data_IF_123575794029
#
_entry.id   IF_123575794029
#
_cell.length_a   1.000
_cell.length_b   1.000
_cell.length_c   1.000
_cell.angle_alpha   90.00
_cell.angle_beta   90.00
_cell.angle_gamma   90.00
#
_symmetry.space_group_name_H-M   'P 1'
#
loop_
_entity.id
_entity.type
_entity.pdbx_description
1 polymer ?
#
# COMPACT_ATOMS: atom_id res chain seq x y z
N UNK A 1 -59.36 18.38 -25.09
CA UNK A 1 -57.75 18.29 -24.73
C UNK A 1 -56.58 18.61 -25.57
N UNK A 2 -56.00 19.75 -26.11
CA UNK A 2 -55.46 20.03 -27.28
C UNK A 2 -54.16 18.74 -26.87
N UNK A 3 -53.79 18.66 -28.20
CA UNK A 3 -52.11 17.99 -28.13
C UNK A 3 -50.95 18.87 -27.60
N UNK A 4 -51.18 19.89 -27.20
CA UNK A 4 -50.49 21.09 -26.07
C UNK A 4 -50.72 20.58 -24.99
N UNK A 5 -51.86 19.96 -24.13
CA UNK A 5 -51.81 20.09 -22.83
C UNK A 5 -51.24 18.40 -22.76
N UNK A 6 -51.71 17.44 -23.45
CA UNK A 6 -51.25 16.35 -23.38
C UNK A 6 -49.89 16.27 -23.29
N UNK A 7 -49.44 16.71 -24.23
CA UNK A 7 -47.78 17.26 -24.33
C UNK A 7 -47.08 17.53 -22.82
N UNK A 8 -47.42 18.65 -22.59
CA UNK A 8 -47.54 19.22 -20.86
C UNK A 8 -47.50 18.46 -20.41
N UNK A 9 -47.97 17.51 -20.19
CA UNK A 9 -48.95 16.57 -18.86
C UNK A 9 -47.96 15.87 -18.67
N UNK A 10 -46.98 14.79 -19.93
CA UNK A 10 -46.27 13.74 -19.97
C UNK A 10 -44.66 14.54 -20.12
N UNK A 11 -44.26 15.83 -20.44
CA UNK A 11 -43.27 16.37 -20.13
C UNK A 11 -42.57 17.12 -18.78
N UNK A 12 -43.45 17.44 -17.69
CA UNK A 12 -43.64 18.07 -17.45
C UNK A 12 -42.96 17.30 -15.91
N UNK A 13 -43.78 15.77 -15.78
CA UNK A 13 -43.52 14.93 -14.84
C UNK A 13 -42.04 13.62 -15.10
N UNK A 14 -41.86 14.17 -16.81
CA UNK A 14 -40.71 13.31 -16.81
C UNK A 14 -39.24 14.41 -16.90
N UNK A 15 -39.28 15.83 -17.19
CA UNK A 15 -37.95 16.29 -16.66
C UNK A 15 -38.01 16.45 -15.08
N UNK A 16 -39.12 16.33 -14.21
CA UNK A 16 -38.84 16.18 -13.28
C UNK A 16 -38.04 14.74 -12.23
N UNK A 17 -39.10 13.90 -12.76
CA UNK A 17 -38.44 12.52 -12.76
C UNK A 17 -36.69 12.26 -13.16
N UNK A 18 -36.21 12.86 -13.95
CA UNK A 18 -34.81 12.69 -15.09
C UNK A 18 -34.29 13.46 -13.96
N UNK A 19 -34.29 14.73 -13.25
CA UNK A 19 -33.79 15.52 -12.49
C UNK A 19 -33.31 15.28 -11.16
N UNK A 20 -34.70 14.06 -10.89
CA UNK A 20 -34.82 13.87 -8.99
C UNK A 20 -33.43 12.49 -9.39
N UNK A 21 -33.35 11.79 -10.43
CA UNK A 21 -32.47 10.41 -10.57
C UNK A 21 -31.02 11.36 -10.84
N UNK A 22 -31.13 12.27 -11.79
CA UNK A 22 -29.67 13.26 -11.63
C UNK A 22 -29.35 13.52 -10.06
N UNK A 23 -29.83 14.30 -9.58
CA UNK A 23 -29.72 14.75 -8.33
C UNK A 23 -29.13 13.48 -7.11
N UNK A 24 -30.11 12.59 -6.93
CA UNK A 24 -30.04 11.08 -6.53
C UNK A 24 -28.70 10.40 -6.86
N UNK A 25 -28.38 10.41 -8.11
CA UNK A 25 -27.04 9.85 -8.94
C UNK A 25 -25.85 10.64 -8.32
N UNK A 26 -25.77 12.19 -7.93
CA UNK A 26 -24.63 13.09 -8.20
C UNK A 26 -24.39 12.88 -6.74
N UNK A 27 -25.68 13.38 -5.34
CA UNK A 27 -25.14 12.88 -4.21
C UNK A 27 -24.29 11.29 -3.89
N UNK A 28 -24.73 10.57 -4.23
CA UNK A 28 -24.51 9.03 -4.39
C UNK A 28 -23.30 9.39 -4.52
N UNK A 29 -22.50 9.85 -5.75
CA UNK A 29 -21.66 9.63 -6.60
C UNK A 29 -20.18 10.71 -5.08
N UNK A 30 -21.08 12.01 -4.81
CA UNK A 30 -20.24 12.60 -4.21
C UNK A 30 -19.91 11.62 -2.88
N UNK A 31 -20.74 10.96 -2.17
CA UNK A 31 -20.84 9.98 -0.61
C UNK A 31 -19.34 9.21 -1.33
N UNK A 32 -19.44 8.55 -2.41
CA UNK A 32 -18.59 7.58 -2.73
C UNK A 32 -17.35 8.04 -2.62
N UNK A 33 -17.32 9.40 -3.29
CA UNK A 33 -15.65 9.81 -3.18
C UNK A 33 -15.50 10.23 -2.09
N UNK A 34 -16.05 10.76 -1.01
CA UNK A 34 -15.61 11.64 0.09
C UNK A 34 -15.50 9.87 1.17
N UNK A 35 -15.92 9.04 1.07
CA UNK A 35 -15.81 7.65 1.56
C UNK A 35 -14.35 7.35 1.20
N UNK A 36 -14.05 7.55 -0.31
CA UNK A 36 -12.70 6.71 -0.97
C UNK A 36 -11.76 7.81 0.09
N UNK A 37 -11.62 9.32 -0.17
CA UNK A 37 -10.79 10.06 0.85
C UNK A 37 -11.00 9.76 2.50
N UNK A 38 -12.17 9.41 2.90
CA UNK A 38 -11.90 9.59 4.17
C UNK A 38 -11.04 8.06 4.96
N UNK A 39 -11.12 6.78 3.82
CA UNK A 39 -10.45 5.55 3.86
C UNK A 39 -9.08 5.78 3.79
N UNK A 40 -8.35 6.59 2.43
CA UNK A 40 -7.35 6.89 2.90
C UNK A 40 -6.35 8.10 3.75
N UNK A 41 -7.34 8.76 3.97
CA UNK A 41 -6.73 9.35 5.67
C UNK A 41 -6.22 8.64 6.66
N UNK A 42 -7.80 7.55 7.07
CA UNK A 42 -7.78 6.43 8.01
C UNK A 42 -6.43 5.78 8.32
N UNK A 43 -6.36 5.66 6.23
CA UNK A 43 -5.16 3.75 6.34
C UNK A 43 -3.80 4.36 6.91
N UNK A 44 -3.90 6.45 6.25
CA UNK A 44 -2.53 6.55 6.15
C UNK A 44 -2.46 6.89 8.05
N UNK A 45 -3.35 7.71 8.96
CA UNK A 45 -3.39 7.56 10.65
C UNK A 45 -2.45 6.14 10.93
N UNK A 46 -3.45 4.60 10.14
CA UNK A 46 -2.83 3.20 10.83
C UNK A 46 -1.45 3.33 10.35
N UNK A 47 -1.13 3.57 9.27
CA UNK A 47 0.08 3.32 8.73
C UNK A 47 1.69 4.44 9.78
N UNK A 48 1.31 5.15 10.10
CA UNK A 48 2.07 6.55 10.67
C UNK A 48 2.49 5.95 12.03
N UNK A 49 1.11 5.61 12.65
CA UNK A 49 1.80 4.88 14.16
C UNK A 49 2.32 3.32 13.97
N UNK A 50 2.39 2.69 12.44
CA UNK A 50 3.05 1.49 12.68
C UNK A 50 4.39 1.66 12.52
N UNK A 51 4.67 2.88 11.62
CA UNK A 51 6.24 3.69 11.56
C UNK A 51 7.00 3.90 12.50
N UNK A 52 5.73 4.93 13.34
CA UNK A 52 6.56 5.04 15.09
C UNK A 52 6.92 4.01 15.57
N UNK A 53 6.28 3.06 15.96
CA UNK A 53 6.05 2.01 17.04
C UNK A 53 7.46 0.64 15.99
N UNK A 54 7.51 1.01 14.39
CA UNK A 54 8.95 0.42 14.79
C UNK A 54 10.54 1.03 14.43
N UNK A 55 10.13 2.32 14.38
CA UNK A 55 11.22 3.31 14.77
C UNK A 55 11.46 3.18 16.64
N UNK A 56 10.20 3.36 17.29
CA UNK A 56 10.21 2.87 18.65
C UNK A 56 11.19 1.64 18.97
N UNK A 57 10.51 0.25 18.47
CA UNK A 57 11.16 -0.47 18.64
C UNK A 57 12.13 -0.75 18.44
N UNK A 58 13.55 0.05 17.13
CA UNK A 58 14.68 -0.13 17.04
C UNK A 58 15.19 0.67 17.69
N UNK A 59 14.55 1.59 18.18
CA UNK A 59 15.37 2.15 19.66
C UNK A 59 15.02 0.94 20.76
N UNK A 60 14.21 0.42 21.43
CA UNK A 60 14.75 -0.80 22.63
C UNK A 60 15.88 -1.34 22.03
N UNK A 61 15.72 -1.80 20.94
CA UNK A 61 16.66 -2.82 21.14
C UNK A 61 18.32 -2.55 21.78
N UNK A 62 18.57 -1.03 20.31
CA UNK A 62 19.70 -0.70 21.41
C UNK A 62 20.17 -0.38 22.73
N UNK A 63 19.00 -0.19 23.37
CA UNK A 63 19.13 -0.38 24.93
C UNK A 63 19.15 -1.87 25.59
N UNK A 64 19.86 -2.60 24.78
CA UNK A 64 19.96 -3.93 25.33
C UNK A 64 21.46 -4.32 25.39
N UNK A 65 22.10 -4.62 26.49
CA UNK A 65 23.77 -4.65 27.05
C UNK A 65 24.32 -5.91 25.70
N UNK A 66 25.17 -5.27 25.34
CA UNK A 66 25.92 -6.24 24.57
C UNK A 66 26.45 -5.71 22.85
N UNK A 67 25.47 -4.52 23.05
CA UNK A 67 25.45 -3.91 21.21
C UNK A 67 26.77 -2.59 20.97
N UNK A 68 27.53 -3.32 20.29
CA UNK A 68 28.41 -2.68 19.70
C UNK A 68 27.84 -0.82 19.42
N UNK A 69 28.86 0.53 20.29
CA UNK A 69 28.51 1.47 20.07
C UNK A 69 28.11 2.37 19.14
N UNK A 70 28.88 1.82 17.92
CA UNK A 70 28.62 2.18 16.38
C UNK A 70 27.72 2.05 16.20
N UNK A 71 27.04 0.89 16.16
CA UNK A 71 25.40 0.15 15.61
C UNK A 71 24.51 0.73 16.68
N UNK A 72 24.40 1.08 17.54
CA UNK A 72 23.85 2.07 18.55
C UNK A 72 23.84 3.19 18.00
N UNK A 73 24.34 4.02 17.36
CA UNK A 73 24.78 5.33 17.34
C UNK A 73 23.90 5.25 15.75
N UNK A 74 24.23 4.36 14.60
CA UNK A 74 23.55 4.14 13.56
C UNK A 74 22.01 4.41 13.41
N UNK A 75 21.67 2.89 14.52
CA UNK A 75 20.11 2.63 14.54
C UNK A 75 19.42 4.06 15.14
N UNK A 76 20.32 4.53 16.49
CA UNK A 76 19.94 5.62 17.22
C UNK A 76 19.23 6.75 15.88
N UNK A 77 20.23 7.36 15.32
CA UNK A 77 20.05 8.31 14.07
C UNK A 77 19.22 8.27 13.18
N UNK A 78 19.35 6.82 12.36
CA UNK A 78 17.90 6.48 11.56
C UNK A 78 17.05 6.73 12.27
N UNK A 79 16.43 5.86 12.64
CA UNK A 79 15.21 5.78 14.10
C UNK A 79 14.62 7.38 14.24
N UNK A 80 15.54 8.28 14.83
CA UNK A 80 15.64 9.30 15.36
C UNK A 80 14.68 10.57 14.46
N UNK A 81 15.87 10.12 13.10
CA UNK A 81 15.55 10.80 12.19
C UNK A 81 13.78 10.66 11.43
N UNK A 82 13.01 9.49 11.46
CA UNK A 82 11.79 9.06 11.01
C UNK A 82 10.92 9.94 12.15
N UNK A 83 11.27 9.84 13.58
CA UNK A 83 10.65 11.00 14.31
C UNK A 83 10.69 11.93 14.89
N UNK A 84 11.44 12.92 13.75
CA UNK A 84 11.37 14.17 13.63
C UNK A 84 9.92 14.54 13.74
N UNK A 85 9.53 15.61 14.34
CA UNK A 85 7.99 16.49 14.07
C UNK A 85 8.20 17.51 13.04
N UNK A 86 6.64 17.67 12.20
CA UNK A 86 6.60 18.22 10.59
C UNK A 86 8.07 18.11 9.86
N UNK A 87 8.33 16.44 9.51
CA UNK A 87 8.76 15.94 8.16
C UNK A 87 7.63 16.01 7.04
N UNK A 88 8.34 16.81 6.12
CA UNK A 88 7.69 17.11 4.50
C UNK A 88 7.44 15.40 4.53
N UNK A 89 6.26 14.84 3.70
CA UNK A 89 6.20 13.51 3.22
C UNK A 89 7.22 12.99 2.47
N UNK A 90 7.82 13.75 1.52
CA UNK A 90 8.77 13.09 0.90
C UNK A 90 10.73 13.02 1.85
N UNK A 91 10.17 13.70 2.58
CA UNK A 91 11.50 13.44 3.64
C UNK A 91 11.50 12.51 4.86
N UNK A 92 10.31 12.30 5.36
CA UNK A 92 9.63 11.14 6.17
C UNK A 92 9.96 10.03 4.70
N UNK A 93 9.39 10.11 3.93
CA UNK A 93 9.86 8.51 3.23
C UNK A 93 11.19 8.39 2.65
N UNK A 94 11.76 9.15 2.77
CA UNK A 94 13.44 9.09 2.56
C UNK A 94 14.57 8.15 3.87
N UNK A 95 13.97 9.25 4.92
CA UNK A 95 14.31 8.76 6.52
C UNK A 95 13.73 7.18 6.73
N UNK A 96 12.40 7.04 6.33
CA UNK A 96 11.54 5.68 7.02
C UNK A 96 12.71 4.49 5.53
N UNK A 97 13.24 4.78 4.33
CA UNK A 97 13.55 3.72 3.39
C UNK A 97 15.34 3.89 4.56
N UNK A 98 15.88 5.12 4.86
CA UNK A 98 16.66 5.10 5.45
C UNK A 98 17.45 4.35 6.70
N UNK A 99 16.18 4.46 7.42
CA UNK A 99 16.01 3.20 8.80
C UNK A 99 15.73 1.71 7.97
N UNK A 100 15.14 1.89 7.11
CA UNK A 100 14.99 0.26 6.66
C UNK A 100 16.62 -0.16 6.14
N UNK A 101 17.37 0.28 5.07
CA UNK A 101 18.49 0.17 5.22
C UNK A 101 19.64 -0.21 6.08
N UNK A 102 19.73 0.66 7.16
CA UNK A 102 20.26 0.72 8.07
C UNK A 102 19.94 -0.71 9.13
N UNK A 103 18.13 -0.99 9.47
CA UNK A 103 17.56 -2.43 10.08
C UNK A 103 18.11 -3.68 9.30
N UNK A 104 18.48 -3.37 7.78
CA UNK A 104 18.89 -4.74 7.26
C UNK A 104 20.40 -4.71 6.81
N UNK A 105 21.07 -3.95 7.45
CA UNK A 105 22.24 -4.00 7.45
C UNK A 105 23.08 -4.33 8.72
N UNK A 106 22.22 -3.62 10.06
CA UNK A 106 22.74 -4.35 11.27
C UNK A 106 21.94 -5.12 12.05
N UNK A 107 20.66 -5.70 11.60
CA UNK A 107 19.75 -6.90 11.96
C UNK A 107 20.22 -7.95 12.41
N UNK A 108 21.25 -8.36 11.50
CA UNK A 108 21.80 -10.14 11.99
C UNK A 108 22.68 -9.68 13.22
N UNK A 109 22.95 -8.69 13.75
CA UNK A 109 23.82 -8.08 14.58
C UNK A 109 23.28 -7.98 15.88
N UNK A 110 22.08 -7.20 15.75
CA UNK A 110 21.10 -6.83 16.82
C UNK A 110 21.26 -8.47 17.61
N UNK A 111 21.02 -8.12 19.02
CA UNK A 111 21.01 -9.29 20.37
C UNK A 111 19.58 -8.87 20.58
N UNK A 112 18.61 -10.09 20.74
CA UNK A 112 17.37 -10.27 21.70
C UNK A 112 16.77 -10.80 21.10
N UNK A 113 14.87 -10.48 20.62
CA UNK A 113 14.35 -10.99 19.90
C UNK A 113 14.22 -10.36 18.29
N UNK A 114 14.69 -10.58 17.20
CA UNK A 114 14.61 -10.43 16.21
C UNK A 114 13.26 -10.78 15.37
N UNK A 115 11.99 -11.44 15.80
CA UNK A 115 10.94 -11.32 16.03
C UNK A 115 10.26 -10.23 16.24
N UNK A 116 10.43 -9.51 16.80
CA UNK A 116 9.51 -8.54 17.34
C UNK A 116 9.66 -7.50 16.79
N UNK A 117 10.98 -7.25 16.11
CA UNK A 117 11.13 -6.29 15.01
C UNK A 117 10.52 -6.52 14.00
N UNK A 118 10.97 -7.69 13.55
CA UNK A 118 10.48 -8.24 12.26
C UNK A 118 8.66 -8.42 11.93
N UNK A 119 7.95 -8.75 12.93
CA UNK A 119 6.71 -8.28 13.33
C UNK A 119 6.29 -6.70 12.40
N UNK A 120 7.12 -5.73 13.70
CA UNK A 120 6.61 -4.62 13.54
C UNK A 120 6.75 -3.68 11.92
N UNK A 121 8.06 -4.39 11.11
CA UNK A 121 8.30 -4.05 9.85
C UNK A 121 7.37 -4.67 9.05
N UNK A 122 7.20 -6.00 9.01
CA UNK A 122 6.05 -6.53 8.51
C UNK A 122 4.69 -5.56 8.58
N UNK A 123 4.12 -5.27 9.73
CA UNK A 123 3.30 -4.68 9.83
C UNK A 123 3.28 -3.25 9.29
N UNK A 124 4.47 -2.59 9.25
CA UNK A 124 4.75 -1.28 8.37
C UNK A 124 4.53 -1.73 7.15
N UNK A 125 5.45 -2.87 6.62
CA UNK A 125 4.65 -3.26 5.08
C UNK A 125 3.07 -3.15 4.87
N UNK A 126 2.48 -4.23 5.21
CA UNK A 126 0.90 -4.55 5.15
C UNK A 126 0.30 -3.40 5.69
N UNK A 127 -0.01 -2.34 6.29
CA UNK A 127 -0.02 -0.75 6.40
C UNK A 127 0.06 -0.08 5.24
N UNK A 128 1.64 0.10 4.78
CA UNK A 128 1.81 0.58 3.54
C UNK A 128 1.20 0.16 2.05
N UNK A 129 1.06 -1.05 2.06
CA UNK A 129 0.33 -1.45 0.90
C UNK A 129 -1.28 -1.29 0.65
N UNK A 130 -1.83 -1.43 1.98
CA UNK A 130 -3.43 -0.89 2.48
C UNK A 130 -3.51 0.48 2.54
N UNK A 131 -2.64 1.18 2.47
CA UNK A 131 -2.53 2.82 2.28
C UNK A 131 -2.63 3.14 0.73
N UNK A 132 -1.70 2.35 0.20
CA UNK A 132 -1.37 2.69 -1.28
C UNK A 132 -2.98 2.40 -2.26
N UNK A 133 -3.55 1.43 -1.69
CA UNK A 133 -4.76 0.55 -2.25
C UNK A 133 -5.87 1.98 -1.80
N UNK A 134 -6.08 2.30 -0.86
CA UNK A 134 -7.04 3.27 -0.21
C UNK A 134 -6.95 4.89 -1.39
N UNK A 135 -5.70 5.17 -1.42
CA UNK A 135 -5.24 6.02 -2.21
C UNK A 135 -5.29 5.68 -3.77
N UNK A 136 -5.13 4.52 -4.45
CA UNK A 136 -5.39 4.01 -5.96
C UNK A 136 -6.56 4.01 -5.86
N UNK A 137 -7.36 3.49 -4.83
CA UNK A 137 -9.09 3.46 -4.88
C UNK A 137 -9.95 4.72 -5.40
N UNK A 138 -9.46 6.20 -4.55
CA UNK A 138 -9.44 7.51 -4.53
C UNK A 138 -9.35 8.12 -5.52
N UNK A 139 -7.96 8.06 -5.79
CA UNK A 139 -7.55 8.27 -7.36
C UNK A 139 -8.51 8.00 -8.33
N UNK A 140 -8.90 6.70 -8.63
CA UNK A 140 -9.68 6.15 -9.41
C UNK A 140 -11.02 6.48 -10.07
N UNK A 141 -11.35 7.12 -8.37
CA UNK A 141 -13.07 7.55 -8.04
C UNK A 141 -12.52 8.80 -8.91
N UNK A 142 -11.56 9.80 -8.43
CA UNK A 142 -11.41 11.58 -8.47
C UNK A 142 -11.20 11.25 -10.31
N UNK A 143 -10.45 10.12 -10.76
CA UNK A 143 -10.37 10.96 -12.56
C UNK A 143 -11.67 9.89 -12.97
N UNK A 144 -12.54 9.54 -12.87
CA UNK A 144 -14.10 9.56 -13.51
C UNK A 144 -14.62 11.01 -14.11
N UNK A 145 -14.76 11.00 -15.49
CA UNK A 145 -15.09 12.23 -15.88
C UNK A 145 -16.37 12.80 -15.24
N UNK A 146 -17.17 11.87 -14.61
CA UNK A 146 -18.36 12.84 -14.34
C UNK A 146 -18.19 13.32 -12.86
N UNK A 147 -17.38 13.00 -12.18
CA UNK A 147 -16.37 13.36 -10.73
C UNK A 147 -15.73 14.44 -11.25
N UNK A 148 -14.66 14.71 -12.51
CA UNK A 148 -14.34 15.82 -12.44
C UNK A 148 -15.47 17.20 -13.13
N UNK A 149 -16.34 16.75 -14.22
CA UNK A 149 -17.05 17.78 -14.66
C UNK A 149 -18.14 17.68 -13.78
N UNK A 150 -18.53 17.45 -12.41
CA UNK A 150 -19.21 18.38 -11.22
C UNK A 150 -18.41 18.37 -10.22
N UNK A 151 -17.22 18.70 -10.51
CA UNK A 151 -16.31 19.10 -9.35
C UNK A 151 -16.35 18.78 -7.74
N UNK A 152 -17.32 17.27 -8.02
CA UNK A 152 -17.62 16.72 -6.63
C UNK A 152 -16.02 16.23 -5.84
N UNK A 153 -14.94 16.03 -6.25
CA UNK A 153 -13.98 15.88 -5.20
C UNK A 153 -13.96 17.12 -4.56
N UNK A 154 -14.25 18.68 -4.80
CA UNK A 154 -14.14 19.74 -4.17
C UNK A 154 -12.40 20.14 -4.28
N UNK A 155 -11.97 21.02 -3.52
CA UNK A 155 -10.62 21.34 -2.93
C UNK A 155 -9.96 20.44 -1.63
N UNK A 156 -10.77 19.26 -1.70
CA UNK A 156 -9.72 17.98 -0.97
C UNK A 156 -8.36 17.73 -1.65
N UNK A 157 -7.30 17.91 -0.77
CA UNK A 157 -6.11 17.99 -1.26
C UNK A 157 -6.04 16.53 -2.38
N UNK A 158 -5.51 16.25 -2.83
CA UNK A 158 -4.97 14.75 -3.64
C UNK A 158 -4.47 13.69 -2.82
N UNK A 159 -4.61 12.77 -2.09
CA UNK A 159 -4.09 11.66 -1.57
C UNK A 159 -2.96 10.98 -2.84
N UNK A 160 -1.92 10.97 -1.82
CA UNK A 160 -0.51 10.80 -2.61
C UNK A 160 -0.28 9.04 -1.84
N UNK A 161 0.27 8.10 -2.54
CA UNK A 161 0.49 6.74 -2.09
C UNK A 161 2.16 7.19 -1.52
N UNK A 162 2.22 6.66 -0.52
CA UNK A 162 3.39 6.27 -0.03
C UNK A 162 4.78 5.65 -0.06
N UNK A 163 5.60 6.08 -0.56
CA UNK A 163 6.86 5.32 -0.83
C UNK A 163 7.84 5.07 0.31
N UNK A 164 8.12 3.94 0.42
CA UNK A 164 9.51 3.64 1.67
C UNK A 164 10.30 2.00 0.68
N UNK A 165 11.44 2.06 0.89
CA UNK A 165 12.07 0.80 0.58
C UNK A 165 11.84 -0.12 1.70
N UNK A 166 11.17 -1.25 1.14
CA UNK A 166 11.03 -2.61 2.19
C UNK A 166 11.71 -3.18 1.99
N UNK A 167 12.29 -3.42 3.10
CA UNK A 167 13.69 -4.13 3.56
C UNK A 167 13.71 -5.86 3.07
N UNK A 168 14.47 -6.62 2.89
CA UNK A 168 14.63 -7.90 2.36
C UNK A 168 13.70 -9.26 2.45
N UNK A 169 12.45 -8.61 3.06
CA UNK A 169 11.42 -9.51 3.32
C UNK A 169 10.21 -9.35 1.72
N UNK A 170 10.62 -8.33 1.26
CA UNK A 170 9.28 -8.29 -0.10
C UNK A 170 10.10 -9.29 -1.38
N UNK A 171 11.22 -9.80 -1.21
CA UNK A 171 11.91 -10.60 -2.05
C UNK A 171 11.64 -11.89 -2.33
N UNK A 172 11.14 -12.44 -1.26
CA UNK A 172 10.45 -13.33 -1.15
C UNK A 172 9.22 -14.14 -1.72
N UNK A 173 8.43 -12.75 -1.62
CA UNK A 173 6.90 -12.98 -2.23
C UNK A 173 6.61 -12.45 -3.89
N UNK A 174 6.82 -11.57 -4.50
CA UNK A 174 7.11 -11.26 -5.64
C UNK A 174 8.19 -12.17 -6.68
N UNK A 175 7.81 -13.28 -6.66
CA UNK A 175 8.51 -13.84 -7.81
C UNK A 175 7.41 -13.25 -8.85
N UNK A 176 8.29 -12.59 -10.51
CA UNK A 176 7.80 -12.06 -11.60
C UNK A 176 6.97 -12.49 -12.17
N UNK A 177 5.46 -11.78 -12.74
CA UNK A 177 4.60 -12.49 -13.08
C UNK A 177 4.60 -12.78 -14.29
N UNK A 178 5.42 -13.24 -14.94
CA UNK A 178 5.61 -13.99 -16.26
C UNK A 178 7.06 -14.53 -16.47
N UNK A 179 7.14 -15.54 -15.73
CA UNK A 179 8.04 -16.87 -16.40
C UNK A 179 7.19 -18.16 -17.32
N UNK A 180 7.20 -17.97 -18.93
CA UNK A 180 6.35 -18.62 -19.24
C UNK A 180 7.24 -20.23 -19.10
N UNK A 181 6.12 -20.85 -18.22
CA UNK A 181 6.87 -22.96 -18.02
C UNK A 181 7.56 -23.13 -19.06
N UNK A 182 8.61 -23.27 -18.98
CA UNK A 182 9.89 -23.83 -19.64
C UNK A 182 9.56 -25.34 -19.48
N UNK A 183 9.38 -25.82 -20.38
CA UNK A 183 8.83 -27.60 -20.42
C UNK A 183 9.36 -28.32 -19.62
N UNK A 184 8.98 -29.15 -19.15
CA UNK A 184 9.90 -30.43 -18.96
C UNK A 184 10.59 -30.85 -19.73
N UNK A 185 12.01 -30.63 -19.94
CA UNK A 185 12.61 -31.80 -20.27
C UNK A 185 12.62 -33.18 -20.14
N UNK A 186 12.17 -33.94 -20.71
CA UNK A 186 12.24 -35.24 -20.43
C UNK A 186 13.68 -35.83 -20.54
N UNK A 187 14.44 -35.79 -19.74
CA UNK A 187 15.45 -36.78 -19.51
C UNK A 187 15.59 -38.52 -19.84
N UNK A 188 15.29 -38.77 -20.91
CA UNK A 188 15.64 -40.40 -21.62
C UNK A 188 16.24 -41.10 -20.75
N UNK A 189 15.82 -42.06 -19.30
CA UNK A 189 16.53 -42.84 -18.73
C UNK A 189 17.43 -43.78 -19.71
N UNK A 190 18.80 -44.29 -19.33
CA UNK A 190 19.07 -45.07 -19.79
C UNK A 190 18.91 -47.08 -19.18
N UNK A 191 18.42 -47.46 -20.24
CA UNK A 191 17.94 -48.93 -20.67
C UNK A 191 18.53 -49.94 -20.20
N UNK A 192 19.24 -50.09 -18.69
CA UNK A 192 19.73 -51.31 -17.76
C UNK A 192 19.35 -52.76 -18.86
N UNK A 193 20.27 -53.20 -20.22
CA UNK A 193 20.17 -54.63 -20.71
C UNK A 193 20.48 -55.20 -19.47
N UNK A 194 19.98 -56.47 -18.97
CA UNK A 194 20.83 -57.92 -18.48
C UNK A 194 21.47 -58.16 -19.66
N UNK A 195 22.58 -58.57 -19.67
CA UNK A 195 23.61 -59.28 -19.87
C UNK A 195 23.14 -60.78 -19.73
N UNK A 196 22.40 -61.25 -20.68
CA UNK A 196 22.70 -63.04 -20.58
C UNK A 196 24.07 -63.35 -21.30
N UNK A 197 24.78 -64.03 -20.51
CA UNK A 197 25.73 -65.06 -20.75
C UNK A 197 25.20 -66.29 -20.30
N UNK A 198 25.63 -67.18 -21.10
CA UNK A 198 25.84 -68.61 -20.89
C UNK A 198 26.99 -69.51 -20.49
N UNK A 199 26.90 -70.31 -19.12
CA UNK A 199 27.42 -71.53 -19.08
C UNK A 199 27.71 -71.41 -17.17
#
# INVERSE_FOLDING_TARGET
MSSVEILTLVIIPSVIIVALIAGWRITWLATRVDRAQARAERTWAVLDAALVRRAQRALELILIPGIDPATALLVSDAAGATLEPNLSRRDRESAESDLSHVLDAVGPMLPGSPDKLESERARASICRRLHNDAVATALSLRRRYTVRMLRLAGRAAEPRPFEMADGSICTLTAGPPDSPSSSLAYVPQPSTQPSRDLR
#
